data_IF_985051895608
#
_entry.id   IF_985051895608
#
_cell.length_a   1.000
_cell.length_b   1.000
_cell.length_c   1.000
_cell.angle_alpha   90.00
_cell.angle_beta   90.00
_cell.angle_gamma   90.00
#
_symmetry.space_group_name_H-M   'P 1'
#
loop_
_entity.id
_entity.type
_entity.pdbx_description
1 polymer ?
#
# COMPACT_ATOMS: atom_id res chain seq x y z
N UNK A 1 -4.87 -9.33 -7.22
CA UNK A 1 -6.38 -8.20 -7.85
C UNK A 1 -6.94 -7.06 -6.41
N UNK A 2 -6.17 -6.00 -5.82
CA UNK A 2 -6.80 -5.81 -5.03
C UNK A 2 -6.19 -4.10 -5.44
N UNK A 3 -7.23 -3.28 -6.02
CA UNK A 3 -7.32 -2.26 -5.94
C UNK A 3 -7.25 -1.33 -7.53
N UNK A 4 -8.59 -1.83 -8.17
CA UNK A 4 -8.89 -1.19 -9.81
C UNK A 4 -10.36 -0.55 -9.59
N UNK A 5 -11.13 -0.70 -8.14
CA UNK A 5 -12.57 -0.32 -8.58
C UNK A 5 -12.68 1.14 -9.03
N UNK A 6 -12.10 2.21 -8.80
CA UNK A 6 -11.97 3.64 -8.55
C UNK A 6 -11.45 3.71 -10.57
N UNK A 7 -10.44 3.28 -10.46
CA UNK A 7 -10.08 3.13 -12.09
C UNK A 7 -11.26 2.82 -13.27
N UNK A 8 -11.60 1.65 -12.68
CA UNK A 8 -13.20 1.25 -13.76
C UNK A 8 -14.32 1.84 -13.76
N UNK A 9 -14.30 2.57 -12.17
CA UNK A 9 -15.37 3.54 -12.48
C UNK A 9 -15.34 4.75 -13.10
N UNK A 10 -13.86 5.19 -13.07
CA UNK A 10 -13.76 6.21 -13.34
C UNK A 10 -13.76 5.99 -15.51
N UNK A 11 -13.04 5.13 -15.35
CA UNK A 11 -13.24 4.53 -17.55
C UNK A 11 -14.92 4.25 -17.68
N UNK A 12 -15.14 3.34 -16.76
CA UNK A 12 -16.87 3.30 -17.05
C UNK A 12 -17.83 4.68 -17.34
N UNK A 13 -17.26 5.96 -16.62
CA UNK A 13 -18.22 6.79 -16.67
C UNK A 13 -17.63 7.27 -17.84
N UNK A 14 -16.39 7.42 -18.63
CA UNK A 14 -16.57 7.57 -20.22
C UNK A 14 -16.71 7.04 -20.96
N UNK A 15 -16.15 5.69 -21.13
CA UNK A 15 -16.42 4.85 -21.94
C UNK A 15 -17.58 3.72 -21.64
N UNK A 16 -18.22 3.78 -21.10
CA UNK A 16 -19.11 2.84 -20.37
C UNK A 16 -20.63 2.63 -21.59
N UNK A 17 -20.68 3.78 -22.06
CA UNK A 17 -22.05 3.40 -23.09
C UNK A 17 -21.48 3.49 -24.43
N UNK A 18 -20.20 3.24 -24.83
CA UNK A 18 -19.65 3.42 -26.26
C UNK A 18 -19.27 2.20 -26.08
N UNK A 19 -19.79 1.73 -27.93
CA UNK A 19 -19.54 0.09 -27.88
C UNK A 19 -17.84 -0.19 -28.31
N UNK A 20 -17.29 -1.26 -27.65
CA UNK A 20 -15.75 -1.45 -27.64
C UNK A 20 -15.05 -1.01 -29.05
N UNK A 21 -14.95 -1.20 -30.09
CA UNK A 21 -14.73 -1.04 -31.63
C UNK A 21 -14.77 0.44 -31.64
N UNK A 22 -15.54 1.27 -31.09
CA UNK A 22 -15.73 2.34 -31.45
C UNK A 22 -14.94 3.52 -30.85
N UNK A 23 -14.32 2.50 -29.83
CA UNK A 23 -13.39 3.37 -29.00
C UNK A 23 -12.02 3.38 -29.60
N UNK A 24 -11.07 5.02 -30.06
CA UNK A 24 -10.15 5.14 -30.71
C UNK A 24 -8.84 5.57 -29.78
N UNK A 25 -8.01 5.39 -30.53
CA UNK A 25 -6.32 5.87 -29.53
C UNK A 25 -6.86 7.31 -29.41
N UNK A 26 -7.83 8.31 -30.13
CA UNK A 26 -7.58 9.49 -30.07
C UNK A 26 -7.99 9.62 -28.78
N UNK A 27 -9.48 9.40 -28.40
CA UNK A 27 -10.18 9.48 -26.87
C UNK A 27 -9.71 8.88 -25.78
N UNK A 28 -8.61 7.85 -26.10
CA UNK A 28 -8.08 7.65 -25.45
C UNK A 28 -6.78 8.37 -25.19
N UNK A 29 -5.98 9.12 -25.72
CA UNK A 29 -5.13 10.19 -25.44
C UNK A 29 -5.71 11.41 -24.89
N UNK A 30 -7.02 11.89 -24.73
CA UNK A 30 -7.48 12.90 -24.87
C UNK A 30 -8.01 12.71 -23.27
N UNK A 31 -8.47 11.40 -22.67
CA UNK A 31 -9.37 11.34 -21.73
C UNK A 31 -7.79 10.97 -20.44
N UNK A 32 -6.60 10.26 -21.51
CA UNK A 32 -5.14 10.58 -20.44
C UNK A 32 -5.01 11.82 -20.25
N UNK A 33 -4.70 12.94 -21.36
CA UNK A 33 -4.25 14.06 -20.92
C UNK A 33 -4.82 14.89 -20.05
N UNK A 34 -6.30 14.98 -19.88
CA UNK A 34 -7.02 14.99 -19.44
C UNK A 34 -6.74 15.37 -17.86
N UNK A 35 -6.42 14.17 -17.41
CA UNK A 35 -5.23 13.52 -16.52
C UNK A 35 -4.47 13.92 -15.85
N UNK A 36 -3.55 14.27 -17.12
CA UNK A 36 -2.23 14.88 -16.89
C UNK A 36 -2.14 16.37 -16.34
N UNK A 37 -3.09 17.26 -17.44
CA UNK A 37 -3.25 18.59 -17.48
C UNK A 37 -3.96 18.90 -15.56
N UNK A 38 -4.84 17.55 -15.24
CA UNK A 38 -5.19 18.13 -13.60
C UNK A 38 -4.15 17.85 -12.99
N UNK A 39 -2.91 17.60 -13.56
CA UNK A 39 -1.88 17.58 -12.50
C UNK A 39 -1.21 16.39 -11.74
N UNK A 40 -2.73 15.22 -12.39
CA UNK A 40 -3.08 13.15 -12.04
C UNK A 40 -2.11 12.80 -12.67
N UNK A 41 -0.82 12.66 -13.04
CA UNK A 41 0.38 12.25 -14.39
C UNK A 41 0.39 10.82 -13.76
N UNK A 42 0.73 10.75 -11.79
CA UNK A 42 0.60 9.11 -11.85
C UNK A 42 -0.62 8.32 -11.55
N UNK A 43 -2.39 8.87 -11.99
CA UNK A 43 -3.45 8.17 -12.09
C UNK A 43 -3.34 8.04 -13.53
N UNK A 44 -3.09 8.86 -14.05
CA UNK A 44 -3.20 8.99 -15.85
C UNK A 44 -2.33 7.59 -16.46
N UNK A 45 -1.44 7.17 -15.67
CA UNK A 45 -0.56 6.07 -15.72
C UNK A 45 -0.90 4.50 -15.26
N UNK A 46 -1.79 4.67 -14.57
CA UNK A 46 -2.34 3.73 -14.15
C UNK A 46 -3.92 3.76 -14.98
N UNK A 47 -4.49 4.66 -15.39
CA UNK A 47 -5.90 4.59 -16.25
C UNK A 47 -5.63 3.98 -17.42
N UNK A 48 -4.12 4.23 -18.30
CA UNK A 48 -3.22 3.29 -19.34
C UNK A 48 -3.50 1.82 -19.34
N UNK A 49 -2.76 1.62 -18.05
CA UNK A 49 -2.25 0.40 -17.75
C UNK A 49 -3.48 -0.03 -17.35
N UNK A 50 -4.57 -0.01 -16.92
CA UNK A 50 -5.96 -0.50 -16.91
C UNK A 50 -6.50 -0.71 -18.31
N UNK A 51 -6.63 0.15 -18.79
CA UNK A 51 -7.06 0.26 -20.04
C UNK A 51 -6.42 -0.84 -21.42
N UNK A 52 -5.30 -0.71 -21.04
CA UNK A 52 -4.63 -1.68 -21.47
C UNK A 52 -5.18 -3.12 -21.41
N UNK A 53 -5.10 -3.55 -20.05
CA UNK A 53 -5.21 -4.69 -19.91
C UNK A 53 -6.51 -5.35 -19.89
N UNK A 54 -7.91 -3.97 -20.20
CA UNK A 54 -9.20 -4.52 -20.76
C UNK A 54 -9.46 -4.85 -22.05
N UNK A 55 -8.59 -4.20 -22.78
CA UNK A 55 -8.21 -4.42 -24.08
C UNK A 55 -7.67 -5.31 -24.53
N UNK A 56 -6.96 -5.98 -23.97
CA UNK A 56 -6.70 -7.23 -24.25
C UNK A 56 -7.56 -8.57 -23.91
N UNK A 57 -8.23 -8.42 -23.06
CA UNK A 57 -8.99 -9.46 -22.73
C UNK A 57 -9.95 -9.41 -23.62
N UNK A 58 -10.19 -8.04 -24.34
CA UNK A 58 -11.21 -8.12 -25.23
C UNK A 58 -10.34 -8.28 -26.68
N UNK A 59 -9.49 -8.79 -27.02
CA UNK A 59 -8.74 -9.56 -27.78
C UNK A 59 -8.85 -10.85 -27.64
N UNK A 60 -8.59 -11.08 -26.40
CA UNK A 60 -8.59 -12.59 -26.32
C UNK A 60 -10.45 -13.54 -26.31
N UNK A 61 -11.63 -12.70 -25.73
CA UNK A 61 -12.46 -12.52 -26.22
C UNK A 61 -13.09 -12.62 -27.57
N UNK A 62 -12.28 -12.14 -28.18
CA UNK A 62 -12.18 -11.58 -30.12
C UNK A 62 -12.84 -10.53 -30.26
N UNK A 63 -13.81 -9.71 -29.43
CA UNK A 63 -14.43 -8.75 -29.56
C UNK A 63 -13.45 -7.89 -30.73
N UNK A 64 -12.39 -7.65 -30.47
CA UNK A 64 -11.62 -6.64 -31.77
C UNK A 64 -10.21 -7.41 -31.90
N UNK A 65 -9.27 -7.05 -32.79
CA UNK A 65 -8.01 -7.25 -33.47
C UNK A 65 -6.79 -7.03 -32.87
N UNK A 66 -7.19 -5.41 -32.37
CA UNK A 66 -5.80 -4.83 -32.04
C UNK A 66 -6.41 -3.30 -30.66
N UNK A 67 -4.54 -3.55 -29.91
CA UNK A 67 -5.06 -2.80 -28.99
C UNK A 67 -5.31 -1.36 -29.13
N UNK A 68 -6.29 -0.46 -29.27
CA UNK A 68 -6.16 1.24 -29.16
C UNK A 68 -4.98 1.94 -28.13
N UNK A 69 -5.22 1.33 -27.28
CA UNK A 69 -4.35 1.70 -26.12
C UNK A 69 -2.95 1.85 -26.12
N UNK A 70 -1.98 0.91 -27.28
CA UNK A 70 -0.23 0.70 -26.95
C UNK A 70 -0.04 1.76 -28.09
N UNK A 71 -1.03 2.25 -28.35
CA UNK A 71 -0.40 3.80 -29.63
C UNK A 71 -0.31 5.32 -28.27
N UNK A 72 -0.99 5.02 -27.86
CA UNK A 72 -0.81 6.08 -26.61
C UNK A 72 0.42 6.20 -25.92
N UNK A 73 0.68 7.64 -25.83
CA UNK A 73 1.60 7.98 -24.68
C UNK A 73 1.91 7.75 -23.07
N UNK A 74 2.76 7.19 -22.68
CA UNK A 74 2.50 6.87 -21.16
C UNK A 74 3.56 8.16 -20.45
N UNK A 75 2.25 8.71 -19.85
CA UNK A 75 3.48 10.05 -18.77
C UNK A 75 3.75 9.89 -17.70
N UNK A 76 5.03 10.60 -17.88
CA UNK A 76 6.16 10.85 -16.86
C UNK A 76 6.03 10.87 -15.72
N UNK A 77 5.22 10.86 -14.48
CA UNK A 77 4.87 10.92 -13.14
C UNK A 77 6.19 11.37 -12.15
N UNK A 78 6.76 12.49 -11.99
CA UNK A 78 7.81 13.31 -11.41
C UNK A 78 7.74 12.76 -9.60
N UNK A 79 7.49 12.29 -8.89
CA UNK A 79 7.90 12.29 -7.38
C UNK A 79 7.69 13.19 -7.11
N UNK A 80 6.72 13.84 -6.02
CA UNK A 80 6.93 15.27 -4.98
C UNK A 80 7.10 14.98 -3.96
N UNK A 81 7.40 13.70 -3.22
CA UNK A 81 7.36 13.32 -2.04
C UNK A 81 8.80 13.53 -1.55
N UNK A 82 9.08 13.91 -0.70
CA UNK A 82 10.92 14.57 0.11
C UNK A 82 10.87 13.39 0.54
N UNK A 83 12.24 13.17 0.86
CA UNK A 83 12.59 12.75 1.86
C UNK A 83 12.93 13.27 3.07
N UNK A 84 12.48 12.62 4.48
CA UNK A 84 12.06 13.21 5.50
C UNK A 84 13.28 12.92 6.14
N UNK A 85 14.28 14.23 6.51
CA UNK A 85 15.76 14.40 7.38
C UNK A 85 15.67 13.96 8.76
N UNK A 86 16.80 13.69 8.76
CA UNK A 86 16.90 13.90 10.51
C UNK A 86 16.82 14.63 11.09
N UNK A 87 16.66 15.93 11.24
CA UNK A 87 16.55 16.79 11.67
C UNK A 87 14.89 17.42 11.76
N UNK A 88 13.74 17.11 10.88
CA UNK A 88 12.19 16.77 10.95
C UNK A 88 12.05 15.55 11.42
N UNK A 89 13.06 14.79 11.65
CA UNK A 89 12.30 13.62 12.17
C UNK A 89 12.58 14.05 13.64
N UNK A 90 13.16 14.02 14.05
CA UNK A 90 13.81 14.41 15.84
C UNK A 90 12.43 15.53 16.30
N UNK A 91 11.82 16.27 15.25
CA UNK A 91 10.73 17.10 15.43
C UNK A 91 9.59 16.50 15.81
N UNK A 92 9.21 14.87 14.92
CA UNK A 92 7.76 14.54 14.86
C UNK A 92 7.99 13.28 15.64
N UNK A 93 8.87 12.92 15.78
CA UNK A 93 9.04 11.77 17.26
C UNK A 93 8.21 11.28 18.10
N UNK A 94 7.48 9.93 17.35
CA UNK A 94 7.30 8.59 18.19
C UNK A 94 7.45 7.52 17.49
N UNK A 95 7.83 6.20 17.94
CA UNK A 95 8.83 5.43 17.30
C UNK A 95 8.18 3.88 16.50
N UNK A 96 8.98 4.39 15.19
CA UNK A 96 9.28 2.70 14.88
C UNK A 96 9.58 3.02 13.02
N UNK A 97 10.24 2.99 12.55
CA UNK A 97 10.67 2.66 10.93
C UNK A 97 9.99 1.81 10.15
N UNK A 98 8.83 1.20 10.61
CA UNK A 98 8.27 0.45 9.58
C UNK A 98 6.65 0.88 9.09
N UNK A 99 6.51 0.30 7.98
CA UNK A 99 4.99 0.75 7.85
C UNK A 99 3.88 1.09 8.95
N UNK A 100 3.06 2.28 8.43
CA UNK A 100 2.05 2.56 9.41
C UNK A 100 1.12 1.09 9.36
N UNK A 101 0.73 0.42 8.55
CA UNK A 101 -0.28 -0.14 9.08
C UNK A 101 0.29 -1.60 9.10
N UNK A 102 1.73 -1.94 9.49
CA UNK A 102 2.42 -2.95 9.86
C UNK A 102 2.67 -2.50 10.95
N UNK A 103 3.01 -1.75 11.83
CA UNK A 103 3.22 -1.38 12.97
C UNK A 103 1.73 -1.33 13.51
N UNK A 104 0.50 -0.89 12.78
CA UNK A 104 -0.55 -1.30 13.79
C UNK A 104 -1.30 -2.67 14.22
N UNK A 105 -0.66 -3.85 13.40
CA UNK A 105 -0.89 -5.19 13.62
C UNK A 105 -0.05 -5.89 14.63
N UNK A 106 0.75 -5.02 14.95
CA UNK A 106 1.82 -5.60 15.67
C UNK A 106 1.39 -6.05 17.23
N UNK A 107 1.38 -7.34 17.53
CA UNK A 107 0.61 -8.02 19.17
C UNK A 107 1.52 -8.08 19.59
N UNK A 108 1.47 -8.21 21.09
CA UNK A 108 2.40 -7.76 22.15
C UNK A 108 3.00 -9.04 22.54
N UNK A 109 2.76 -10.47 21.69
CA UNK A 109 3.38 -11.60 21.34
C UNK A 109 4.31 -11.88 20.40
N UNK A 110 4.52 -10.77 19.32
CA UNK A 110 5.31 -11.02 18.44
C UNK A 110 6.64 -9.93 18.95
N UNK A 111 6.46 -9.24 20.02
CA UNK A 111 8.62 -9.05 20.93
C UNK A 111 8.56 -9.74 21.61
N UNK A 112 9.50 -11.03 21.14
CA UNK A 112 9.44 -11.70 22.40
C UNK A 112 11.72 -12.42 21.49
N UNK A 113 12.29 -12.93 22.66
CA UNK A 113 13.66 -13.27 22.67
C UNK A 113 14.52 -12.36 22.03
N UNK A 114 14.40 -10.92 22.41
CA UNK A 114 15.03 -9.67 22.29
C UNK A 114 15.19 -9.29 20.74
N UNK A 115 13.89 -9.80 20.41
CA UNK A 115 13.72 -9.79 18.79
C UNK A 115 12.11 -9.04 18.63
N UNK A 116 11.75 -7.90 17.96
CA UNK A 116 10.11 -7.67 17.28
C UNK A 116 10.46 -8.37 16.08
N UNK A 117 9.12 -9.27 15.85
CA UNK A 117 9.42 -10.13 14.61
C UNK A 117 7.85 -9.36 13.62
N UNK A 118 8.30 -8.82 12.66
CA UNK A 118 6.83 -8.38 11.66
C UNK A 118 7.02 -8.97 10.47
N UNK A 119 5.43 -8.81 9.75
CA UNK A 119 5.59 -9.23 8.81
C UNK A 119 5.04 -8.34 7.70
N UNK A 120 5.97 -7.91 6.84
CA UNK A 120 5.82 -6.57 6.18
C UNK A 120 4.31 -7.01 5.30
N UNK A 121 2.83 -6.35 5.51
CA UNK A 121 1.70 -6.71 4.90
C UNK A 121 1.93 -6.80 2.98
N UNK A 122 2.64 -5.91 2.61
CA UNK A 122 2.70 -5.69 1.26
C UNK A 122 3.42 -6.55 0.50
N UNK A 123 5.07 -7.00 1.10
CA UNK A 123 6.24 -7.82 0.32
C UNK A 123 6.13 -9.20 0.85
N UNK A 124 5.40 -9.80 2.35
CA UNK A 124 5.30 -10.70 2.59
C UNK A 124 6.47 -11.44 3.37
N UNK A 125 7.43 -10.11 3.25
CA UNK A 125 8.85 -10.22 4.11
C UNK A 125 8.42 -10.35 5.16
N UNK A 126 9.65 -11.39 6.17
CA UNK A 126 9.24 -11.81 7.33
C UNK A 126 10.83 -10.88 7.87
N UNK A 127 10.70 -10.10 9.13
CA UNK A 127 11.73 -9.37 9.21
C UNK A 127 11.81 -9.48 10.84
N UNK A 128 12.69 -9.68 11.12
CA UNK A 128 13.45 -9.48 12.96
C UNK A 128 14.06 -7.93 13.02
N UNK A 129 13.68 -7.11 14.12
CA UNK A 129 14.24 -5.77 14.35
C UNK A 129 14.52 -6.44 15.67
N UNK A 130 15.87 -6.13 16.31
CA UNK A 130 16.62 -6.21 17.35
C UNK A 130 15.72 -4.82 18.27
N UNK A 131 15.37 -5.69 19.30
CA UNK A 131 14.72 -4.45 20.69
C UNK A 131 15.85 -3.25 20.85
N UNK A 132 17.04 -4.07 20.80
CA UNK A 132 18.47 -3.08 21.42
C UNK A 132 18.91 -2.21 20.53
N UNK A 133 17.99 -1.85 19.27
CA UNK A 133 18.20 -0.60 18.42
C UNK A 133 17.84 0.35 19.23
N UNK A 134 19.03 1.27 19.14
CA UNK A 134 19.20 2.49 19.81
C UNK A 134 18.87 3.76 18.68
N UNK A 135 17.98 4.78 18.83
CA UNK A 135 17.74 5.50 17.73
C UNK A 135 17.47 7.30 18.69
N UNK A 136 18.31 8.06 19.06
CA UNK A 136 17.66 9.16 19.66
C UNK A 136 17.87 9.19 21.50
N UNK A 137 18.99 8.64 21.52
CA UNK A 137 19.05 7.59 22.93
C UNK A 137 17.30 7.10 23.78
N UNK A 138 16.45 6.09 23.06
CA UNK A 138 15.90 5.76 23.27
C UNK A 138 15.35 4.14 22.30
N UNK A 139 16.14 3.26 23.24
CA UNK A 139 15.87 1.66 22.72
C UNK A 139 14.59 1.50 22.33
N UNK A 140 14.42 0.73 21.32
CA UNK A 140 12.96 -0.07 20.76
C UNK A 140 12.32 -0.72 22.17
N UNK A 141 13.42 -1.17 22.85
CA UNK A 141 12.63 -2.22 24.24
C UNK A 141 12.13 -1.01 25.33
N UNK A 142 12.58 0.16 25.70
CA UNK A 142 11.91 0.88 25.87
C UNK A 142 10.80 1.59 25.88
N UNK A 143 10.80 1.57 24.55
CA UNK A 143 9.28 2.46 24.10
C UNK A 143 8.05 1.06 23.76
N UNK A 144 8.67 -0.21 23.68
CA UNK A 144 8.06 -0.88 23.95
C UNK A 144 7.12 -1.13 25.13
N UNK A 145 8.38 -1.21 26.50
CA UNK A 145 8.10 -1.29 27.76
C UNK A 145 6.98 -0.29 28.45
N UNK A 146 7.47 0.89 27.98
CA UNK A 146 6.43 1.89 27.80
C UNK A 146 4.89 2.04 27.23
N UNK A 147 4.72 1.75 26.06
CA UNK A 147 3.47 1.03 25.07
C UNK A 147 2.68 0.00 26.07
N UNK A 148 3.07 -1.36 26.57
CA UNK A 148 2.88 -2.25 27.52
C UNK A 148 2.25 -1.87 28.41
N UNK A 149 3.03 -1.01 29.03
CA UNK A 149 2.56 -0.03 30.71
C UNK A 149 1.40 0.32 30.21
N UNK A 150 1.46 0.96 29.48
CA UNK A 150 0.34 2.26 28.97
C UNK A 150 -1.48 1.55 28.60
N UNK A 151 -1.01 0.59 28.11
CA UNK A 151 -2.19 -0.24 27.46
C UNK A 151 -2.43 -1.61 27.92
N UNK A 152 -3.52 -1.96 27.75
CA UNK A 152 -3.67 -3.79 28.04
C UNK A 152 -4.10 -4.37 27.10
N UNK A 153 -3.86 -3.45 25.58
CA UNK A 153 -4.90 -4.10 24.59
C UNK A 153 -3.88 -5.68 24.07
N UNK A 154 -5.05 -6.62 23.13
CA UNK A 154 -3.99 -7.09 22.55
C UNK A 154 -2.72 -6.47 21.45
N UNK A 155 -2.93 -5.40 21.20
CA UNK A 155 -1.75 -4.38 20.01
C UNK A 155 -0.50 -3.96 21.00
N UNK A 156 0.51 -3.51 20.28
CA UNK A 156 1.04 -2.81 21.12
C UNK A 156 0.40 -1.23 20.79
N UNK A 157 0.27 -0.72 20.02
CA UNK A 157 -0.38 0.77 19.62
C UNK A 157 -1.87 0.27 19.59
N UNK A 158 -2.58 1.21 20.71
CA UNK A 158 -3.88 1.01 20.60
C UNK A 158 -4.86 3.00 21.28
N UNK A 159 -5.73 2.92 20.49
CA UNK A 159 -6.84 4.14 20.88
C UNK A 159 -6.53 4.18 22.73
N UNK A 160 -6.80 5.36 23.08
CA UNK A 160 -6.76 5.73 24.58
C UNK A 160 -7.92 5.48 25.34
N UNK A 161 -8.80 5.05 24.52
CA UNK A 161 -9.86 4.18 25.06
C UNK A 161 -11.25 4.40 23.62
N UNK A 162 -12.03 3.63 23.62
CA UNK A 162 -13.50 2.98 23.78
C UNK A 162 -13.57 1.73 22.68
N UNK A 163 -14.37 0.86 23.76
CA UNK A 163 -15.27 -0.28 23.40
C UNK A 163 -14.65 -1.61 22.15
N UNK A 164 -14.74 -2.53 22.13
CA UNK A 164 -13.97 -3.44 21.00
C UNK A 164 -14.71 -3.59 19.94
N UNK A 165 -14.07 -2.78 19.11
CA UNK A 165 -14.40 -3.17 17.38
C UNK A 165 -13.93 -4.97 17.02
N UNK A 166 -14.99 -5.68 17.77
CA UNK A 166 -14.24 -7.41 16.68
C UNK A 166 -14.65 -6.90 15.56
N UNK A 167 -13.94 -6.83 14.55
CA UNK A 167 -14.30 -6.93 13.01
C UNK A 167 -12.98 -7.27 12.56
N UNK A 168 -13.16 -8.56 11.97
CA UNK A 168 -12.46 -8.72 10.73
C UNK A 168 -10.98 -9.38 10.73
N UNK A 169 -10.85 -10.50 10.55
CA UNK A 169 -10.34 -11.87 9.56
C UNK A 169 -8.49 -11.22 9.45
N UNK A 170 -8.25 -12.01 10.65
CA UNK A 170 -6.46 -12.30 10.66
C UNK A 170 -6.55 -13.70 9.71
N UNK A 171 -5.62 -14.28 9.02
CA UNK A 171 -5.08 -15.10 8.79
C UNK A 171 -4.00 -15.54 9.97
N UNK A 172 -4.04 -15.96 10.81
CA UNK A 172 -3.13 -16.06 11.69
C UNK A 172 -1.69 -17.56 11.53
N UNK A 173 -1.00 -17.08 10.84
CA UNK A 173 0.29 -17.56 10.40
C UNK A 173 1.13 -17.59 11.72
N UNK A 174 1.07 -18.99 12.38
CA UNK A 174 1.47 -19.05 13.75
C UNK A 174 2.82 -19.25 13.91
N UNK A 175 3.57 -18.14 13.92
CA UNK A 175 5.30 -19.00 13.76
C UNK A 175 5.64 -19.89 14.70
N UNK A 176 5.79 -21.21 13.96
CA UNK A 176 6.47 -21.99 14.86
C UNK A 176 7.67 -21.95 15.24
N UNK A 177 8.07 -22.21 16.42
CA UNK A 177 10.02 -22.03 16.24
C UNK A 177 10.13 -23.72 16.33
N UNK A 178 10.70 -23.30 14.35
CA UNK A 178 11.53 -24.61 14.23
C UNK A 178 13.29 -23.97 14.54
N UNK A 179 13.61 -24.57 15.64
CA UNK A 179 14.74 -24.35 16.31
C UNK A 179 15.74 -25.33 14.96
N UNK A 180 16.14 -24.38 13.92
CA UNK A 180 17.14 -24.84 13.14
C UNK A 180 18.52 -24.70 13.79
N UNK A 181 18.84 -26.23 13.77
CA UNK A 181 19.50 -26.65 14.84
C UNK A 181 20.66 -26.69 13.27
#
# INVERSE_FOLDING_TARGET
MKMRVLQIGYIHQEFGDKPIEAVTTEHIADFINTSVESGKSAMAVNLRSVLSDVFREAIADGLISTNPVEATCTPSPKIKRERLDYAAFCKIYETTDQHRDDVQQLDRSDAHDGMLWTIQSKTKMQIAVSLWLEIMNTSVRETIEKCLMESKSKFLISSASKTDRTGAWRIKCRFTHQSIC
#
